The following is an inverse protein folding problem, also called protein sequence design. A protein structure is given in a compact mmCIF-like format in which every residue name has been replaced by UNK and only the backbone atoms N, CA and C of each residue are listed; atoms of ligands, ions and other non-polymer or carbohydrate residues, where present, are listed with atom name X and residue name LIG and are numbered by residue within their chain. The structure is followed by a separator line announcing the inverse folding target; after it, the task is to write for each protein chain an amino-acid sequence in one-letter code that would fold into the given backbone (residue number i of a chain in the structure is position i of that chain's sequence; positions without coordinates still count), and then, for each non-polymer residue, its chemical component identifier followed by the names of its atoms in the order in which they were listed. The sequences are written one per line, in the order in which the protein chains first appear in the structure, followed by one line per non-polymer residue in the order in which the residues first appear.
data_IF_462277258901
#
_entry.id   IF_462277258901
#
_cell.length_a   1.000
_cell.length_b   1.000
_cell.length_c   1.000
_cell.angle_alpha   90.00
_cell.angle_beta   90.00
_cell.angle_gamma   90.00
#
_symmetry.space_group_name_H-M   'P 1'
#
loop_
_entity.id
_entity.type
_entity.pdbx_description
1 polymer ?
#
# COMPACT_ATOMS: atom_id res chain seq x y z
N UNK A 1 -6.10 -16.35 -20.33
CA UNK A 1 -4.85 -16.65 -18.71
C UNK A 1 -5.40 -15.72 -17.96
N UNK A 2 -5.48 -16.72 -16.67
CA UNK A 2 -6.05 -15.91 -15.45
C UNK A 2 -5.00 -15.11 -14.75
N UNK A 3 -5.43 -13.67 -14.88
CA UNK A 3 -4.39 -12.92 -13.78
C UNK A 3 -4.72 -13.34 -12.61
N UNK A 4 -4.11 -14.09 -11.95
CA UNK A 4 -4.36 -14.13 -10.69
C UNK A 4 -4.23 -13.28 -9.98
N UNK A 5 -4.89 -12.11 -9.40
CA UNK A 5 -4.65 -11.19 -8.55
C UNK A 5 -3.04 -10.32 -8.75
N UNK A 6 -2.75 -9.76 -9.81
CA UNK A 6 -1.73 -9.02 -9.44
C UNK A 6 -2.03 -7.74 -8.72
N UNK A 7 -1.90 -7.22 -8.05
CA UNK A 7 -2.18 -5.50 -7.06
C UNK A 7 -1.69 -5.24 -5.70
N UNK A 8 -1.78 -3.86 -5.63
CA UNK A 8 -1.75 -3.88 -3.99
C UNK A 8 -2.99 -4.29 -3.02
N UNK A 9 -2.80 -5.09 -2.07
CA UNK A 9 -4.24 -5.24 -1.17
C UNK A 9 -4.14 -4.37 0.20
N UNK A 10 -5.12 -3.87 0.76
CA UNK A 10 -5.02 -3.33 2.44
C UNK A 10 -6.24 -3.88 2.82
N UNK A 11 -5.95 -4.52 3.80
CA UNK A 11 -6.82 -5.37 4.57
C UNK A 11 -6.76 -4.92 6.40
N UNK A 12 -8.21 -5.35 7.27
CA UNK A 12 -8.61 -4.69 8.24
C UNK A 12 -7.03 -5.79 9.13
N UNK A 13 -6.37 -5.50 10.25
CA UNK A 13 -5.49 -6.46 10.86
C UNK A 13 -6.01 -7.31 11.53
N UNK A 14 -5.37 -7.78 12.50
CA UNK A 14 -5.87 -8.50 13.61
C UNK A 14 -5.20 -8.14 14.87
N UNK A 15 -4.46 -7.24 14.81
CA UNK A 15 -3.96 -6.53 16.12
C UNK A 15 -5.19 -5.31 16.89
N UNK A 16 -5.81 -5.18 15.90
CA UNK A 16 -6.95 -4.47 16.29
C UNK A 16 -7.57 -3.44 15.36
N UNK A 17 -8.82 -2.39 15.61
CA UNK A 17 -9.55 -1.60 14.40
C UNK A 17 -8.55 -0.30 14.09
N UNK A 18 -8.25 0.05 14.54
CA UNK A 18 -6.55 0.55 14.08
C UNK A 18 -5.72 0.49 13.14
N UNK A 19 -5.24 -0.96 13.08
CA UNK A 19 -4.50 -1.06 12.42
C UNK A 19 -4.84 -2.17 11.27
N UNK A 20 -4.11 -1.62 9.85
CA UNK A 20 -4.33 -2.55 8.47
C UNK A 20 -3.23 -3.64 7.83
N UNK A 21 -3.05 -4.38 7.15
CA UNK A 21 -1.96 -4.99 6.83
C UNK A 21 -1.83 -4.44 4.72
N UNK A 22 -0.72 -3.99 4.41
CA UNK A 22 -0.78 -3.59 2.76
C UNK A 22 0.34 -4.65 2.45
N UNK A 23 0.30 -4.75 1.40
CA UNK A 23 1.41 -6.13 0.63
C UNK A 23 0.89 -6.06 -0.94
N UNK A 24 1.76 -6.53 -1.32
CA UNK A 24 1.35 -6.69 -2.73
C UNK A 24 1.40 -8.40 -3.20
N UNK A 25 0.05 -8.76 -3.69
CA UNK A 25 -0.87 -9.73 -3.69
C UNK A 25 0.14 -10.77 -4.19
N UNK A 26 1.10 -10.62 -4.90
CA UNK A 26 1.41 -11.36 -6.17
C UNK A 26 2.77 -12.08 -5.32
N UNK A 27 3.22 -11.17 -4.17
CA UNK A 27 4.62 -11.59 -3.15
C UNK A 27 3.62 -12.45 -2.23
N UNK A 28 3.71 -14.15 -2.23
CA UNK A 28 3.31 -14.64 -1.09
C UNK A 28 3.95 -15.10 0.02
N UNK A 29 5.19 -14.73 -0.41
CA UNK A 29 5.83 -14.78 0.45
C UNK A 29 6.64 -13.69 1.77
N UNK A 30 5.48 -12.44 1.77
CA UNK A 30 5.58 -11.36 2.15
C UNK A 30 4.14 -11.40 3.01
N UNK A 31 4.57 -11.24 4.66
CA UNK A 31 3.33 -10.93 5.53
C UNK A 31 3.01 -9.53 5.25
N UNK A 32 3.30 -8.54 3.85
CA UNK A 32 2.91 -7.44 4.01
C UNK A 32 3.42 -6.28 5.44
N UNK A 33 3.19 -5.07 5.36
CA UNK A 33 3.55 -4.36 6.29
C UNK A 33 1.94 -3.60 6.88
N UNK A 34 2.54 -3.78 8.21
CA UNK A 34 1.26 -3.40 9.24
C UNK A 34 1.77 -2.07 9.40
N UNK A 35 0.68 -0.96 9.17
CA UNK A 35 0.31 0.74 9.33
C UNK A 35 -1.01 0.79 9.74
N UNK A 36 -0.85 2.27 10.50
CA UNK A 36 -2.22 2.56 11.12
C UNK A 36 -3.25 2.98 9.95
N UNK A 37 -4.52 3.44 10.48
CA UNK A 37 -5.40 3.65 9.99
C UNK A 37 -4.86 5.44 9.69
N UNK A 38 -4.31 6.04 10.60
CA UNK A 38 -3.67 7.36 10.29
C UNK A 38 -2.81 7.37 9.09
N UNK A 39 -1.82 7.13 9.13
CA UNK A 39 -0.81 6.98 8.29
C UNK A 39 -0.31 6.14 6.80
N UNK A 40 -1.59 4.91 6.96
CA UNK A 40 -2.17 4.52 5.52
C UNK A 40 -3.08 5.92 4.90
N UNK A 41 -3.40 6.61 5.52
CA UNK A 41 -4.79 7.89 5.17
C UNK A 41 -3.79 8.86 5.14
N UNK A 42 -2.66 9.47 5.48
CA UNK A 42 -1.59 9.88 4.79
C UNK A 42 -1.42 9.64 3.71
N UNK A 43 -0.93 8.47 3.68
CA UNK A 43 -0.18 7.55 2.44
C UNK A 43 -1.34 7.89 1.25
N UNK A 44 -2.37 7.86 1.56
CA UNK A 44 -3.39 7.60 0.16
C UNK A 44 -3.44 9.30 0.06
N UNK A 45 -3.36 10.29 0.75
CA UNK A 45 -3.15 11.54 1.01
C UNK A 45 -2.34 11.99 -0.18
N UNK A 46 -1.25 11.48 -0.31
CA UNK A 46 -0.16 12.10 -1.04
C UNK A 46 -0.10 11.42 -2.06
N UNK A 47 -0.59 10.19 -2.69
CA UNK A 47 -0.74 9.35 -3.45
C UNK A 47 -1.53 10.22 -4.17
N UNK A 48 -2.99 11.02 -3.95
CA UNK A 48 -3.87 11.30 -4.96
C UNK A 48 -2.81 13.11 -4.77
N UNK A 49 -2.38 13.24 -4.25
CA UNK A 49 -1.47 14.77 -4.27
C UNK A 49 -0.61 14.80 -5.28
N UNK A 50 0.07 13.32 -6.36
CA UNK A 50 0.88 13.28 -6.92
C UNK A 50 2.51 13.62 -6.25
N UNK A 51 2.44 13.55 -4.74
CA UNK A 51 4.04 14.18 -4.15
C UNK A 51 4.56 12.67 -3.89
N UNK A 52 3.75 11.42 -3.83
CA UNK A 52 4.83 10.14 -3.85
C UNK A 52 5.30 9.86 -5.35
N UNK A 53 6.93 9.93 -5.08
CA UNK A 53 7.58 9.28 -6.04
C UNK A 53 8.12 8.19 -5.49
N UNK A 54 7.75 6.96 -6.15
CA UNK A 54 8.23 5.37 -5.58
C UNK A 54 9.56 5.52 -6.28
N UNK A 55 10.21 4.40 -5.54
CA UNK A 55 11.50 4.22 -5.60
C UNK A 55 11.90 3.30 -7.03
N UNK A 56 12.36 3.74 -8.08
CA UNK A 56 11.92 2.39 -8.93
C UNK A 56 13.70 1.32 -9.22
N UNK A 57 13.81 0.12 -9.03
CA UNK A 57 15.02 -0.69 -9.05
C UNK A 57 14.51 -1.84 -9.95
N UNK A 58 15.24 -2.21 -11.03
CA UNK A 58 15.36 -3.60 -11.87
C UNK A 58 14.00 -4.07 -12.15
N UNK A 59 12.89 -3.12 -12.47
CA UNK A 59 11.83 -3.19 -13.25
C UNK A 59 10.58 -3.11 -12.01
N UNK A 60 10.99 -3.11 -10.62
CA UNK A 60 10.34 -3.17 -9.33
C UNK A 60 10.11 -1.62 -8.98
N UNK A 61 9.03 -1.89 -7.62
CA UNK A 61 8.94 -0.19 -7.30
C UNK A 61 8.69 -0.70 -5.81
N UNK A 62 9.38 0.35 -5.17
CA UNK A 62 9.68 0.11 -3.60
C UNK A 62 8.72 1.55 -3.07
N UNK A 63 7.53 0.84 -2.20
CA UNK A 63 6.98 1.80 -1.81
C UNK A 63 7.36 2.22 -0.07
N UNK A 64 7.47 3.06 0.30
CA UNK A 64 7.61 3.31 1.34
C UNK A 64 6.14 3.62 2.31
N UNK A 65 5.84 2.89 3.26
CA UNK A 65 4.42 3.11 4.19
C UNK A 65 4.83 2.65 5.45
N UNK A 66 4.34 3.40 6.31
CA UNK A 66 3.64 2.33 7.89
C UNK A 66 4.37 4.10 8.61
N UNK A 67 4.03 3.61 10.25
CA UNK A 67 4.27 4.79 11.22
C UNK A 67 5.19 5.25 11.83
N UNK A 68 5.96 5.80 10.94
CA UNK A 68 7.30 6.29 11.23
C UNK A 68 8.37 5.55 12.50
N UNK A 69 8.86 4.66 12.43
CA UNK A 69 10.17 4.43 12.53
C UNK A 69 10.83 5.24 11.54
N UNK A 70 11.25 6.68 11.48
CA UNK A 70 12.29 6.66 10.56
C UNK A 70 13.41 6.28 10.09
N UNK A 71 14.14 5.18 10.94
CA UNK A 71 15.15 4.02 11.00
C UNK A 71 14.33 2.82 10.35
N UNK A 72 13.11 2.46 10.74
CA UNK A 72 12.51 1.63 9.68
C UNK A 72 11.37 1.26 8.88
N UNK A 73 11.32 2.66 8.53
CA UNK A 73 9.74 2.47 7.54
C UNK A 73 9.37 0.90 6.54
N UNK A 74 8.18 0.36 6.85
CA UNK A 74 7.77 -0.38 6.07
C UNK A 74 7.69 -0.54 4.84
N UNK A 75 8.64 -1.43 3.67
CA UNK A 75 8.43 -1.28 2.76
C UNK A 75 7.63 -2.40 2.10
N UNK A 76 6.81 -2.10 1.03
CA UNK A 76 6.11 -2.96 0.18
C UNK A 76 6.87 -3.03 -1.45
N UNK A 77 7.45 -3.96 -1.56
CA UNK A 77 7.59 -3.87 -2.95
C UNK A 77 6.60 -4.70 -3.81
N UNK A 78 6.42 -3.74 -5.14
CA UNK A 78 5.77 -3.99 -5.93
C UNK A 78 5.69 -3.83 -7.63
N UNK A 79 5.58 -4.18 -8.30
CA UNK A 79 5.21 -3.98 -10.08
C UNK A 79 4.53 -2.53 -10.34
N UNK A 80 5.38 -2.39 -11.61
CA UNK A 80 4.73 -1.65 -12.21
C UNK A 80 3.19 -1.20 -12.51
N UNK A 81 3.25 -2.62 -12.60
CA UNK A 81 1.12 -2.74 -13.27
C UNK A 81 0.40 -2.84 -11.96
N UNK A 82 0.96 -3.24 -10.57
CA UNK A 82 0.29 -3.32 -9.67
C UNK A 82 -0.10 -2.12 -9.19
N UNK A 83 1.40 -1.10 -9.03
CA UNK A 83 0.81 -0.16 -8.49
C UNK A 83 0.43 1.18 -9.31
N UNK A 84 -0.11 0.89 -10.61
CA UNK A 84 -0.86 1.66 -11.86
C UNK A 84 -2.46 1.23 -11.24
N UNK A 85 -2.88 0.11 -11.27
CA UNK A 85 -3.87 -0.26 -10.42
C UNK A 85 -4.27 0.23 -9.18
N UNK A 86 -3.47 0.27 -8.38
CA UNK A 86 -3.39 0.72 -6.92
C UNK A 86 -3.72 2.47 -7.24
N UNK A 87 -3.03 3.03 -7.67
CA UNK A 87 -3.58 4.06 -8.07
C UNK A 87 -4.87 5.05 -8.60
N UNK A 88 -5.38 4.00 -9.98
CA UNK A 88 -6.74 3.86 -10.47
C UNK A 88 -7.87 3.46 -9.07
N UNK A 89 -7.56 2.68 -8.58
CA UNK A 89 -8.57 2.40 -7.09
C UNK A 89 -8.11 3.45 -6.27
N UNK A 90 -7.55 4.09 -6.14
CA UNK A 90 -7.26 5.31 -5.15
C UNK A 90 -7.63 6.61 -5.50
N UNK A 91 -7.90 7.20 -6.89
CA UNK A 91 -8.54 7.96 -7.50
C UNK A 91 -10.50 7.64 -7.66
N UNK A 92 -10.64 6.60 -7.93
CA UNK A 92 -11.96 5.86 -7.85
C UNK A 92 -12.85 5.82 -6.36
N UNK A 93 -11.67 6.37 -5.05
CA UNK A 93 -12.14 6.20 -3.53
C UNK A 93 -11.91 5.01 -2.77
N UNK A 94 -11.93 3.88 -3.65
CA UNK A 94 -11.38 2.44 -2.91
C UNK A 94 -10.89 2.23 -1.32
N UNK A 95 -10.31 3.14 -1.40
CA UNK A 95 -9.77 3.28 0.09
C UNK A 95 -10.34 3.89 1.30
N UNK A 96 -11.18 4.96 1.03
CA UNK A 96 -11.81 5.84 2.05
C UNK A 96 -12.31 5.24 3.24
N UNK A 97 -12.71 4.02 2.94
CA UNK A 97 -13.13 3.49 4.29
C UNK A 97 -12.22 3.03 5.15
N UNK A 98 -11.00 3.01 4.93
CA UNK A 98 -9.57 2.85 5.60
C UNK A 98 -9.50 3.88 6.14
N UNK A 99 -9.30 5.24 5.53
CA UNK A 99 -9.09 6.42 6.17
C UNK A 99 -10.07 7.38 6.90
N UNK A 100 -11.30 6.67 6.94
CA UNK A 100 -12.33 7.09 8.20
C UNK A 100 -11.59 6.30 9.83
N UNK A 101 -11.95 7.56 10.77
CA UNK A 101 -11.10 7.19 12.08
C UNK A 101 -12.52 6.92 12.39
#
# INVERSE_FOLDING_TARGET
MDVMGAGLEVEPSRLGAGWLRFREKADSTSSGVLVSRLEFAGFVREVRAGHLVPVARGGLIILTVGDADPERPGRVVTTPDSWRAFLTRVYAGDFDRFCRM
#
